data_IF_772470041231
#
_entry.id   IF_772470041231
#
_cell.length_a   1.000
_cell.length_b   1.000
_cell.length_c   1.000
_cell.angle_alpha   90.00
_cell.angle_beta   90.00
_cell.angle_gamma   90.00
#
_symmetry.space_group_name_H-M   'P 1'
#
loop_
_entity.id
_entity.type
_entity.pdbx_description
1 polymer ?
#
# COMPACT_ATOMS: atom_id res chain seq x y z
N UNK A 1 -13.00 -25.43 -3.10
CA UNK A 1 -14.44 -24.54 -2.90
C UNK A 1 -13.83 -22.90 -3.07
N UNK A 2 -14.91 -22.28 -3.99
CA UNK A 2 -14.55 -20.83 -4.51
C UNK A 2 -14.51 -20.21 -3.79
N UNK A 3 -13.35 -18.64 -4.33
CA UNK A 3 -12.44 -17.92 -3.26
C UNK A 3 -13.84 -17.31 -2.37
N UNK A 4 -14.75 -17.11 -3.10
CA UNK A 4 -16.08 -16.46 -2.73
C UNK A 4 -16.57 -16.53 -1.23
N UNK A 5 -16.45 -18.33 -0.64
CA UNK A 5 -16.78 -18.45 0.29
C UNK A 5 -15.83 -18.36 1.43
N UNK A 6 -14.70 -18.06 0.83
CA UNK A 6 -13.73 -18.05 2.12
C UNK A 6 -13.29 -16.43 2.61
N UNK A 7 -13.32 -15.48 1.98
CA UNK A 7 -13.84 -14.09 2.32
C UNK A 7 -15.42 -13.67 3.21
N UNK A 8 -16.06 -14.18 2.80
CA UNK A 8 -17.28 -14.22 3.67
C UNK A 8 -17.79 -14.60 5.07
N UNK A 9 -16.82 -16.00 4.95
CA UNK A 9 -16.56 -16.92 6.34
C UNK A 9 -15.35 -16.02 6.97
N UNK A 10 -14.57 -15.50 6.83
CA UNK A 10 -13.17 -14.97 7.73
C UNK A 10 -14.34 -13.35 7.94
N UNK A 11 -15.37 -12.49 7.16
CA UNK A 11 -16.28 -11.55 7.81
C UNK A 11 -17.11 -11.73 9.06
N UNK A 12 -17.43 -12.94 9.09
CA UNK A 12 -19.03 -13.44 9.88
C UNK A 12 -18.54 -13.90 11.04
N UNK A 13 -17.48 -14.16 11.44
CA UNK A 13 -16.44 -14.82 12.38
C UNK A 13 -16.05 -13.20 13.72
N UNK A 14 -15.45 -12.62 12.82
CA UNK A 14 -15.47 -11.09 13.60
C UNK A 14 -16.65 -10.36 13.76
N UNK A 15 -17.64 -10.83 13.83
CA UNK A 15 -19.05 -10.08 14.35
C UNK A 15 -19.56 -10.41 15.31
N UNK A 16 -19.01 -11.96 15.79
CA UNK A 16 -20.36 -12.22 16.67
C UNK A 16 -19.44 -12.46 18.19
N UNK A 17 -18.33 -11.64 18.72
CA UNK A 17 -18.07 -11.66 19.93
C UNK A 17 -18.03 -10.15 20.61
N UNK A 18 -19.13 -8.95 20.12
CA UNK A 18 -19.08 -7.96 21.10
C UNK A 18 -20.66 -7.99 21.69
N UNK A 19 -21.12 -8.55 22.99
CA UNK A 19 -22.59 -8.06 23.71
C UNK A 19 -22.03 -7.55 24.95
N UNK A 20 -23.22 -6.56 25.06
CA UNK A 20 -22.48 -5.43 26.24
C UNK A 20 -23.15 -5.74 27.78
N UNK A 21 -22.36 -5.56 28.56
CA UNK A 21 -22.59 -5.66 30.06
C UNK A 21 -22.57 -3.65 30.19
N UNK A 22 -23.07 -2.61 29.99
CA UNK A 22 -23.19 -1.67 31.18
C UNK A 22 -24.43 -0.54 30.61
N UNK A 23 -25.54 -0.56 31.59
CA UNK A 23 -26.53 0.35 31.60
C UNK A 23 -26.52 0.33 32.85
N UNK A 24 -26.25 1.50 33.53
CA UNK A 24 -26.18 2.40 34.76
C UNK A 24 -25.93 3.86 34.68
N UNK A 25 -24.99 4.21 34.39
CA UNK A 25 -24.25 5.61 34.36
C UNK A 25 -24.60 6.17 33.21
N UNK A 26 -25.59 6.33 32.65
CA UNK A 26 -26.19 6.93 31.08
C UNK A 26 -27.14 8.42 31.31
N UNK A 27 -27.89 8.53 32.79
CA UNK A 27 -28.74 9.36 32.55
C UNK A 27 -27.70 10.91 33.16
N UNK A 28 -26.85 10.73 34.12
CA UNK A 28 -25.90 11.96 34.47
C UNK A 28 -24.80 12.83 33.41
N UNK A 29 -24.86 12.11 32.67
CA UNK A 29 -24.11 12.12 31.54
C UNK A 29 -24.63 13.12 30.51
N UNK A 30 -25.80 12.68 30.35
CA UNK A 30 -26.49 13.48 29.26
C UNK A 30 -27.42 14.93 29.59
N UNK A 31 -27.46 15.04 30.99
CA UNK A 31 -28.15 16.57 31.40
C UNK A 31 -26.79 17.59 31.39
N UNK A 32 -25.85 17.17 31.60
CA UNK A 32 -24.43 18.33 31.18
C UNK A 32 -24.37 18.59 30.03
N UNK A 33 -24.29 17.05 29.30
CA UNK A 33 -24.18 17.64 27.86
C UNK A 33 -24.99 18.86 27.04
N UNK A 34 -26.34 18.42 27.40
CA UNK A 34 -27.57 19.04 27.21
C UNK A 34 -27.39 20.93 27.27
N UNK A 35 -26.83 21.26 28.68
CA UNK A 35 -26.66 22.33 29.17
C UNK A 35 -25.31 23.18 28.78
N UNK A 36 -24.38 22.36 28.16
CA UNK A 36 -23.33 23.37 27.61
C UNK A 36 -23.42 23.31 26.22
N UNK A 37 -24.55 22.39 25.03
CA UNK A 37 -24.73 22.19 23.99
C UNK A 37 -25.74 23.77 24.07
N UNK A 38 -26.58 24.41 25.02
CA UNK A 38 -27.71 25.35 24.68
C UNK A 38 -26.50 26.73 25.05
N UNK A 39 -25.57 26.93 25.73
CA UNK A 39 -24.67 27.78 26.41
C UNK A 39 -24.09 27.86 24.65
N UNK A 40 -23.25 26.57 24.58
CA UNK A 40 -22.72 27.24 22.88
C UNK A 40 -23.12 27.66 21.74
N UNK A 41 -24.47 27.28 21.79
CA UNK A 41 -25.60 27.78 21.01
C UNK A 41 -25.80 29.12 21.06
N UNK A 42 -26.21 29.73 22.04
CA UNK A 42 -26.12 31.58 22.63
C UNK A 42 -25.32 31.91 21.99
N UNK A 43 -23.88 31.87 22.46
CA UNK A 43 -22.70 32.04 21.79
C UNK A 43 -22.49 32.21 20.50
N UNK A 44 -22.82 31.27 19.67
CA UNK A 44 -23.00 31.48 17.71
C UNK A 44 -23.68 32.13 18.15
N UNK A 45 -25.31 32.67 18.56
CA UNK A 45 -25.96 33.59 17.90
C UNK A 45 -25.23 34.79 18.22
N UNK A 46 -24.68 35.26 18.89
CA UNK A 46 -24.35 36.38 19.96
C UNK A 46 -23.36 37.45 18.82
N UNK A 47 -22.58 36.40 18.12
CA UNK A 47 -21.42 36.82 16.79
C UNK A 47 -21.52 36.89 15.40
N UNK A 48 -23.15 37.00 15.54
CA UNK A 48 -23.55 37.40 13.61
C UNK A 48 -23.31 39.00 13.49
N UNK A 49 -22.57 39.61 13.71
CA UNK A 49 -22.37 41.25 12.88
C UNK A 49 -21.21 41.22 12.63
N UNK A 50 -20.65 40.84 11.19
CA UNK A 50 -19.30 40.86 10.98
C UNK A 50 -19.20 40.24 9.42
N UNK A 51 -19.69 41.17 8.18
CA UNK A 51 -19.73 41.03 7.12
C UNK A 51 -18.25 40.25 7.12
N UNK A 52 -18.11 38.90 6.48
CA UNK A 52 -17.56 38.66 5.73
C UNK A 52 -17.55 38.26 4.39
N UNK A 53 -17.56 38.66 3.03
CA UNK A 53 -17.64 39.17 1.74
C UNK A 53 -16.54 37.67 1.57
N UNK A 54 -17.07 36.61 1.79
CA UNK A 54 -16.85 35.20 1.14
C UNK A 54 -16.92 35.42 -0.60
N UNK A 55 -15.67 35.98 -1.12
CA UNK A 55 -15.20 35.88 -2.91
C UNK A 55 -15.56 34.24 -3.19
N UNK A 56 -16.79 34.22 -3.76
CA UNK A 56 -16.98 32.90 -4.50
C UNK A 56 -15.98 32.98 -5.11
N UNK A 57 -14.93 32.68 -5.46
CA UNK A 57 -13.33 32.29 -6.50
C UNK A 57 -14.17 31.16 -7.62
N UNK A 58 -14.32 31.90 -8.78
CA UNK A 58 -14.77 31.06 -9.61
C UNK A 58 -13.57 30.58 -9.81
N UNK A 59 -14.15 28.98 -9.95
CA UNK A 59 -13.10 28.08 -10.72
C UNK A 59 -12.54 28.12 -11.96
N UNK A 60 -11.95 29.21 -12.48
CA UNK A 60 -11.18 29.95 -13.34
C UNK A 60 -10.65 29.32 -14.17
N UNK A 61 -10.20 28.34 -15.42
CA UNK A 61 -9.14 27.72 -15.72
C UNK A 61 -8.11 28.22 -15.30
N UNK A 62 -6.98 27.52 -14.66
CA UNK A 62 -5.56 27.67 -14.60
C UNK A 62 -4.62 28.28 -15.63
N UNK A 63 -5.27 27.78 -16.78
CA UNK A 63 -4.64 27.73 -17.85
C UNK A 63 -4.91 29.06 -18.49
N UNK A 64 -5.77 30.19 -18.02
CA UNK A 64 -6.36 31.37 -18.75
C UNK A 64 -5.15 32.57 -18.24
N UNK A 65 -4.31 32.40 -17.20
CA UNK A 65 -3.58 33.34 -17.03
C UNK A 65 -2.21 33.10 -16.95
N UNK A 66 -1.45 32.17 -17.56
CA UNK A 66 -0.05 31.60 -18.42
C UNK A 66 0.49 32.57 -19.45
N UNK A 67 1.34 32.99 -19.16
CA UNK A 67 2.03 34.15 -20.52
C UNK A 67 2.69 32.98 -21.17
N UNK A 68 2.70 33.84 -22.00
CA UNK A 68 3.16 32.84 -23.43
C UNK A 68 4.47 32.09 -23.74
N UNK A 69 5.63 32.44 -22.35
CA UNK A 69 6.81 31.85 -21.85
C UNK A 69 6.47 30.03 -21.30
N UNK A 70 5.44 30.80 -20.24
CA UNK A 70 5.25 29.58 -19.30
C UNK A 70 4.34 28.40 -19.86
N UNK A 71 3.40 29.00 -21.25
CA UNK A 71 2.53 27.96 -22.00
C UNK A 71 3.67 27.35 -22.59
N UNK A 72 4.92 28.00 -23.59
CA UNK A 72 6.14 27.15 -24.04
C UNK A 72 6.11 26.14 -23.40
N UNK A 73 6.96 26.68 -22.14
CA UNK A 73 7.82 25.65 -20.71
C UNK A 73 6.66 24.84 -20.24
N UNK A 74 5.45 24.42 -20.66
CA UNK A 74 4.41 23.63 -20.12
C UNK A 74 4.56 22.71 -21.11
N UNK A 75 4.08 23.18 -22.40
CA UNK A 75 4.25 22.24 -23.56
C UNK A 75 5.30 21.70 -24.16
N UNK A 76 6.59 22.12 -23.46
CA UNK A 76 7.99 21.36 -23.77
C UNK A 76 8.00 20.06 -22.76
N UNK A 77 7.57 20.48 -21.31
CA UNK A 77 7.24 19.43 -19.99
C UNK A 77 6.53 18.31 -20.61
N UNK A 78 5.67 19.37 -21.09
CA UNK A 78 4.05 17.68 -21.58
C UNK A 78 4.24 16.84 -22.60
N UNK A 79 5.55 17.48 -23.70
CA UNK A 79 5.85 16.61 -24.86
C UNK A 79 6.91 15.59 -24.43
N UNK A 80 8.10 16.12 -23.64
CA UNK A 80 9.58 15.16 -23.04
C UNK A 80 8.40 14.09 -21.84
N UNK A 81 7.30 14.27 -20.98
CA UNK A 81 6.59 13.51 -20.81
C UNK A 81 6.06 12.82 -20.90
N UNK A 82 5.58 12.77 -22.32
CA UNK A 82 4.88 11.88 -23.44
C UNK A 82 5.54 10.71 -24.01
N UNK A 83 6.90 11.81 -24.36
CA UNK A 83 8.02 11.07 -25.15
C UNK A 83 8.77 10.05 -24.00
N UNK A 84 8.88 10.37 -22.55
CA UNK A 84 8.94 9.43 -21.60
C UNK A 84 8.31 7.87 -21.60
N UNK A 85 7.27 8.37 -21.48
CA UNK A 85 6.10 7.62 -21.00
C UNK A 85 5.79 6.62 -22.19
N UNK A 86 6.10 7.07 -24.08
CA UNK A 86 5.55 6.47 -24.97
C UNK A 86 6.80 5.44 -25.09
N UNK A 87 8.39 5.95 -24.56
CA UNK A 87 9.59 4.98 -24.28
C UNK A 87 9.46 3.22 -23.29
N UNK A 88 8.81 4.51 -22.17
CA UNK A 88 8.35 3.05 -20.88
C UNK A 88 6.95 1.93 -21.63
N UNK A 89 6.43 2.13 -22.55
CA UNK A 89 5.37 1.05 -23.55
C UNK A 89 6.20 0.46 -24.23
N UNK A 90 6.82 0.94 -24.67
CA UNK A 90 7.90 0.62 -25.77
C UNK A 90 8.81 -0.54 -25.01
N UNK A 91 9.75 0.26 -24.57
CA UNK A 91 10.28 -0.93 -23.30
C UNK A 91 9.48 -2.00 -22.58
N UNK A 92 8.34 -1.95 -22.27
CA UNK A 92 7.73 -2.90 -21.77
C UNK A 92 7.10 -3.86 -22.31
N UNK A 93 6.61 -3.95 -23.54
CA UNK A 93 6.46 -4.60 -25.05
C UNK A 93 7.60 -5.59 -25.00
N UNK A 94 8.50 -4.66 -25.26
CA UNK A 94 9.89 -5.44 -25.85
C UNK A 94 10.24 -6.26 -24.50
N UNK A 95 10.00 -6.26 -23.42
CA UNK A 95 10.90 -6.94 -21.98
C UNK A 95 9.85 -8.14 -22.03
N UNK A 96 8.48 -7.74 -21.90
CA UNK A 96 7.46 -8.77 -22.49
C UNK A 96 7.59 -9.98 -23.35
N UNK A 97 8.08 -9.29 -24.77
CA UNK A 97 8.23 -10.39 -25.45
C UNK A 97 9.52 -11.28 -25.29
N UNK A 98 10.16 -10.83 -25.29
CA UNK A 98 11.67 -11.33 -24.98
C UNK A 98 11.77 -12.15 -23.73
N UNK A 99 10.89 -12.00 -22.19
CA UNK A 99 10.56 -13.40 -21.30
C UNK A 99 9.62 -14.11 -21.95
N UNK A 100 8.92 -14.23 -23.06
CA UNK A 100 7.32 -14.45 -23.67
C UNK A 100 6.58 -14.85 -22.56
N UNK A 101 6.18 -13.82 -22.00
CA UNK A 101 5.04 -12.92 -20.85
C UNK A 101 3.93 -12.86 -21.67
N UNK A 102 4.20 -11.87 -22.90
CA UNK A 102 3.43 -11.53 -23.91
C UNK A 102 2.27 -12.82 -24.38
N UNK A 103 3.02 -14.05 -24.18
CA UNK A 103 2.24 -15.50 -25.01
C UNK A 103 0.83 -15.75 -23.42
N UNK A 104 -0.28 -16.18 -24.40
CA UNK A 104 -1.51 -16.65 -23.40
C UNK A 104 -1.30 -17.94 -22.57
N UNK A 105 -1.39 -17.79 -21.93
CA UNK A 105 -1.52 -19.73 -20.51
C UNK A 105 -2.20 -19.40 -19.40
N UNK A 106 -2.09 -20.42 -18.48
CA UNK A 106 -2.96 -21.20 -17.94
C UNK A 106 -2.25 -20.42 -16.54
N UNK A 107 -0.85 -19.82 -16.13
CA UNK A 107 -0.88 -19.49 -14.40
C UNK A 107 -0.79 -17.83 -14.62
N UNK A 108 0.02 -17.88 -13.39
CA UNK A 108 -0.71 -16.18 -12.97
C UNK A 108 -0.23 -15.45 -13.70
N UNK A 109 0.82 -15.30 -14.54
CA UNK A 109 1.46 -14.63 -15.54
C UNK A 109 1.27 -14.42 -16.54
N UNK A 110 0.34 -15.63 -17.35
CA UNK A 110 -0.32 -16.02 -18.96
C UNK A 110 -1.78 -15.54 -18.97
N UNK A 111 -2.36 -14.91 -17.74
CA UNK A 111 -3.65 -14.55 -17.38
C UNK A 111 -3.96 -13.29 -17.32
N UNK A 112 -4.81 -12.29 -17.69
CA UNK A 112 -4.95 -11.45 -17.05
C UNK A 112 -5.55 -11.37 -15.93
N UNK A 113 -4.94 -10.68 -14.79
CA UNK A 113 -5.79 -10.38 -13.65
C UNK A 113 -6.52 -8.94 -13.66
N UNK A 114 -7.55 -9.01 -13.28
CA UNK A 114 -8.75 -8.04 -13.30
C UNK A 114 -9.04 -7.53 -11.80
N UNK A 115 -8.67 -8.62 -11.21
CA UNK A 115 -9.47 -8.28 -9.87
C UNK A 115 -8.74 -6.71 -9.03
N UNK A 116 -7.68 -5.47 -9.19
CA UNK A 116 -7.54 -4.79 -8.98
C UNK A 116 -7.66 -3.35 -9.50
N UNK A 117 -8.57 -3.83 -10.77
CA UNK A 117 -9.08 -2.48 -11.45
C UNK A 117 -9.85 -1.79 -11.26
N UNK A 118 -9.38 -0.50 -11.17
CA UNK A 118 -10.77 0.13 -10.97
C UNK A 118 -11.35 0.80 -12.11
N UNK A 119 -12.19 0.94 -12.48
CA UNK A 119 -13.10 1.10 -14.11
C UNK A 119 -13.28 2.43 -13.75
N UNK A 120 -13.24 3.37 -14.33
CA UNK A 120 -13.99 4.71 -14.21
C UNK A 120 -14.38 5.18 -16.09
N UNK A 121 -16.11 4.56 -15.96
CA UNK A 121 -16.47 4.46 -17.48
C UNK A 121 -17.20 5.94 -17.66
N UNK A 122 -17.38 7.32 -16.58
CA UNK A 122 -17.79 8.37 -17.17
C UNK A 122 -16.69 9.31 -17.85
N UNK A 123 -15.38 8.92 -16.67
CA UNK A 123 -14.10 9.73 -17.25
C UNK A 123 -13.02 8.58 -18.19
N UNK A 124 -13.54 7.91 -18.63
CA UNK A 124 -13.00 6.95 -19.54
C UNK A 124 -11.16 6.65 -19.13
N UNK A 125 -11.31 6.20 -17.73
CA UNK A 125 -10.13 6.02 -17.30
C UNK A 125 -10.04 4.36 -16.11
N UNK A 126 -9.23 4.08 -16.26
CA UNK A 126 -9.18 2.94 -16.19
C UNK A 126 -7.17 2.56 -14.99
N UNK A 127 -7.54 2.03 -13.74
CA UNK A 127 -6.28 2.09 -12.78
C UNK A 127 -6.00 0.86 -12.43
N UNK A 128 -4.97 0.46 -12.45
CA UNK A 128 -4.54 -0.68 -11.89
C UNK A 128 -3.75 -0.30 -10.53
N UNK A 129 -4.47 -0.81 -9.36
CA UNK A 129 -4.21 -0.34 -7.43
C UNK A 129 -2.78 -0.90 -7.31
N UNK A 130 -1.29 -0.35 -8.06
CA UNK A 130 -0.37 -0.57 -7.21
C UNK A 130 -0.12 -0.25 -5.42
N UNK A 131 -0.19 -1.41 -4.47
CA UNK A 131 0.25 -1.15 -3.32
C UNK A 131 2.04 -0.17 -3.09
N UNK A 132 1.82 0.66 -2.53
CA UNK A 132 2.93 1.46 -1.79
C UNK A 132 3.33 2.34 -2.83
N UNK A 133 2.71 2.41 -3.77
CA UNK A 133 3.21 2.97 -5.50
C UNK A 133 2.16 4.03 -5.45
N UNK A 134 1.90 4.95 -5.29
CA UNK A 134 1.10 6.37 -4.56
C UNK A 134 -0.40 5.45 -4.87
N UNK A 135 -0.63 4.69 -4.03
CA UNK A 135 -2.21 3.95 -3.96
C UNK A 135 -3.19 4.79 -3.03
N UNK A 136 -2.47 5.50 -2.04
CA UNK A 136 -3.52 6.85 -1.11
C UNK A 136 -3.90 7.55 -1.91
N UNK A 137 -2.94 8.09 -2.94
CA UNK A 137 -3.51 9.26 -3.34
C UNK A 137 -4.44 8.91 -4.38
N UNK A 138 -3.78 8.09 -5.43
CA UNK A 138 -5.14 7.65 -6.61
C UNK A 138 -6.11 7.09 -5.99
N UNK A 139 -6.47 5.92 -4.71
CA UNK A 139 -7.64 5.75 -4.25
C UNK A 139 -8.58 7.06 -3.45
N UNK A 140 -7.61 8.16 -3.04
CA UNK A 140 -8.28 9.81 -2.80
C UNK A 140 -8.73 9.93 -4.26
N UNK A 141 -7.98 10.04 -5.22
CA UNK A 141 -8.35 10.41 -6.49
C UNK A 141 -10.10 10.04 -7.21
N UNK A 142 -9.74 8.52 -7.06
CA UNK A 142 -10.88 7.65 -7.44
C UNK A 142 -12.21 8.06 -7.03
N UNK A 143 -12.09 8.17 -5.30
CA UNK A 143 -13.11 8.73 -4.29
C UNK A 143 -13.35 9.35 -4.98
N UNK A 144 -12.80 11.60 -5.51
CA UNK A 144 -13.47 12.16 -6.00
C UNK A 144 -14.16 12.14 -7.26
N UNK A 145 -13.70 11.32 -7.91
CA UNK A 145 -14.15 11.14 -8.86
C UNK A 145 -15.34 10.19 -9.22
N UNK A 146 -15.72 9.24 -8.19
CA UNK A 146 -17.04 9.02 -7.72
C UNK A 146 -18.06 9.72 -6.81
N UNK A 147 -17.74 11.01 -6.96
CA UNK A 147 -18.59 11.86 -6.58
C UNK A 147 -18.51 12.08 -5.11
N UNK A 148 -17.20 11.53 -4.49
CA UNK A 148 -17.49 12.01 -2.68
C UNK A 148 -16.65 13.15 -2.92
N UNK A 149 -17.73 14.11 -1.97
CA UNK A 149 -16.97 15.18 -1.94
C UNK A 149 -15.73 15.18 -1.09
N UNK A 150 -14.60 16.24 -0.84
CA UNK A 150 -13.42 16.23 -0.16
C UNK A 150 -13.97 16.17 1.74
N UNK A 151 -15.05 17.00 2.05
CA UNK A 151 -15.28 17.44 3.04
C UNK A 151 -15.82 15.59 3.80
N UNK A 152 -16.79 15.09 2.91
CA UNK A 152 -17.04 13.72 3.37
C UNK A 152 -16.26 12.60 3.22
N UNK A 153 -14.77 12.57 2.25
CA UNK A 153 -13.46 11.85 2.56
C UNK A 153 -12.83 11.57 3.62
N UNK A 154 -12.70 13.45 4.06
CA UNK A 154 -12.25 13.46 5.11
C UNK A 154 -12.67 13.16 6.88
N UNK A 155 -14.20 13.25 6.91
CA UNK A 155 -15.12 13.02 7.92
C UNK A 155 -15.36 11.21 8.08
N UNK A 156 -15.24 10.90 6.87
CA UNK A 156 -15.78 9.15 7.06
C UNK A 156 -14.76 8.36 7.31
N UNK A 157 -14.89 7.36 8.82
CA UNK A 157 -14.37 6.24 9.08
C UNK A 157 -14.44 5.31 7.93
N UNK A 158 -15.04 5.38 6.67
CA UNK A 158 -15.23 4.27 6.02
C UNK A 158 -13.97 3.93 5.26
N UNK A 159 -13.14 2.59 5.38
CA UNK A 159 -12.00 2.42 4.62
C UNK A 159 -11.86 2.86 3.18
N UNK A 160 -10.89 3.33 2.23
CA UNK A 160 -11.08 4.05 1.11
C UNK A 160 -11.43 3.44 -0.04
N UNK A 161 -10.72 2.29 -0.17
CA UNK A 161 -11.04 1.31 -0.53
C UNK A 161 -12.40 0.40 -0.86
N UNK A 162 -12.83 0.78 0.55
CA UNK A 162 -14.42 -0.14 0.62
C UNK A 162 -14.86 1.08 -0.06
N UNK A 163 -14.98 2.41 -0.42
CA UNK A 163 -15.95 3.45 -0.72
C UNK A 163 -15.53 3.38 -2.08
N UNK A 164 -14.58 3.18 -2.92
CA UNK A 164 -14.26 2.79 -4.35
C UNK A 164 -14.71 1.63 -4.71
N UNK A 165 -14.54 1.07 -4.44
CA UNK A 165 -15.32 -0.61 -5.04
C UNK A 165 -17.07 -0.36 -4.48
N UNK A 166 -17.65 0.61 -4.07
CA UNK A 166 -19.24 0.64 -4.18
C UNK A 166 -19.20 1.66 -5.50
N UNK A 167 -18.36 2.23 -6.28
CA UNK A 167 -19.02 2.74 -7.34
C UNK A 167 -18.03 2.12 -8.52
N UNK A 168 -17.03 1.25 -8.13
CA UNK A 168 -15.93 0.53 -9.01
C UNK A 168 -15.88 -0.69 -8.60
N UNK A 169 -17.38 -1.54 -8.58
CA UNK A 169 -17.16 -3.26 -8.88
C UNK A 169 -15.86 -4.22 -9.33
N UNK A 170 -15.46 -4.89 -9.39
CA UNK A 170 -14.80 -5.88 -9.61
C UNK A 170 -15.12 -6.43 -11.12
N UNK A 171 -14.27 -6.60 -11.93
CA UNK A 171 -14.85 -6.92 -13.61
C UNK A 171 -13.90 -8.08 -13.31
N UNK A 172 -14.55 -8.99 -14.47
CA UNK A 172 -13.66 -10.46 -15.19
C UNK A 172 -12.81 -9.95 -16.27
N UNK A 173 -11.86 -10.32 -16.27
CA UNK A 173 -11.24 -10.16 -17.85
C UNK A 173 -11.81 -9.84 -18.98
N UNK A 174 -12.81 -10.73 -19.71
CA UNK A 174 -13.56 -10.17 -20.88
C UNK A 174 -13.94 -8.68 -20.15
N UNK A 175 -14.62 -8.35 -19.57
CA UNK A 175 -15.06 -7.02 -19.50
C UNK A 175 -13.75 -5.71 -19.44
N UNK A 176 -13.08 -6.43 -18.94
CA UNK A 176 -11.67 -5.34 -18.58
C UNK A 176 -11.19 -4.99 -19.97
N UNK A 177 -11.16 -6.29 -20.55
CA UNK A 177 -10.70 -6.04 -22.22
C UNK A 177 -11.54 -5.06 -22.78
N UNK A 178 -13.07 -5.06 -22.74
CA UNK A 178 -13.75 -4.09 -23.73
C UNK A 178 -13.67 -2.71 -23.22
N UNK A 179 -13.50 -2.46 -22.16
CA UNK A 179 -13.44 -1.21 -21.37
C UNK A 179 -12.04 -0.61 -21.75
N UNK A 180 -10.74 -1.36 -21.75
CA UNK A 180 -9.53 -0.48 -22.30
C UNK A 180 -10.06 -0.11 -24.05
N UNK A 181 -10.54 -0.63 -24.44
CA UNK A 181 -11.05 -0.51 -25.92
C UNK A 181 -11.15 1.56 -26.16
N UNK A 182 -11.76 2.06 -24.76
CA UNK A 182 -12.74 3.55 -25.36
C UNK A 182 -11.82 4.02 -23.91
N UNK A 183 -10.73 3.42 -22.77
CA UNK A 183 -10.54 4.44 -21.93
C UNK A 183 -8.79 4.12 -21.69
N UNK A 184 -8.08 5.12 -21.03
CA UNK A 184 -6.54 5.48 -20.87
C UNK A 184 -6.98 4.65 -19.26
N UNK A 185 -5.91 3.71 -19.74
CA UNK A 185 -5.05 2.79 -19.13
C UNK A 185 -4.21 2.98 -18.35
N UNK A 186 -3.78 3.12 -17.03
CA UNK A 186 -2.04 3.36 -16.06
C UNK A 186 -2.50 2.49 -15.08
N UNK A 187 -1.01 2.54 -15.23
CA UNK A 187 -0.50 2.09 -13.21
C UNK A 187 1.00 3.07 -13.06
N UNK A 188 0.54 2.83 -11.69
CA UNK A 188 1.82 3.51 -11.34
C UNK A 188 2.90 2.47 -10.89
N UNK A 189 4.36 2.31 -10.90
CA UNK A 189 4.95 1.06 -10.75
C UNK A 189 6.36 2.15 -9.88
N UNK A 190 6.91 1.46 -8.76
CA UNK A 190 8.03 2.04 -7.76
C UNK A 190 8.87 0.92 -7.74
N UNK A 191 10.33 1.16 -7.60
CA UNK A 191 11.93 0.39 -7.02
C UNK A 191 11.03 -0.61 -6.52
N UNK A 192 10.84 -1.93 -6.81
CA UNK A 192 11.08 -2.94 -6.01
C UNK A 192 11.41 -3.40 -5.20
N UNK A 193 12.59 -3.08 -4.44
CA UNK A 193 13.24 -2.50 -3.27
C UNK A 193 12.64 -1.75 -2.38
N UNK A 194 12.46 -0.72 -2.42
CA UNK A 194 11.76 0.82 -2.13
C UNK A 194 10.44 0.31 -1.36
N UNK A 195 9.95 -0.05 -2.71
CA UNK A 195 7.91 -0.74 -2.53
C UNK A 195 7.82 -1.56 -1.84
N UNK A 196 8.99 -2.58 -1.50
CA UNK A 196 8.71 -3.26 -0.42
C UNK A 196 9.03 -3.21 0.99
N UNK A 197 10.38 -2.11 1.09
CA UNK A 197 10.50 -1.67 2.50
C UNK A 197 9.43 -0.21 2.86
N UNK A 198 8.75 0.25 1.92
CA UNK A 198 7.73 1.26 2.13
C UNK A 198 6.37 0.59 2.93
N UNK A 199 6.18 -0.91 1.83
CA UNK A 199 5.29 -1.89 2.95
C UNK A 199 5.43 -2.08 4.39
N UNK A 200 6.66 -2.84 4.58
CA UNK A 200 7.27 -3.40 5.61
C UNK A 200 7.34 -2.11 6.77
N UNK A 201 7.97 -1.06 6.23
CA UNK A 201 7.61 0.30 7.43
C UNK A 201 6.10 0.68 7.80
N UNK A 202 5.54 0.67 6.74
CA UNK A 202 3.91 0.85 7.02
C UNK A 202 2.87 -0.32 7.80
N UNK A 203 3.35 -1.35 7.34
CA UNK A 203 2.37 -2.66 7.80
C UNK A 203 2.76 -3.70 9.22
N UNK A 204 4.23 -3.84 9.16
CA UNK A 204 4.52 -4.27 10.71
C UNK A 204 5.71 -3.53 11.84
N UNK A 205 6.11 -2.48 11.02
CA UNK A 205 6.96 -1.66 11.55
C UNK A 205 6.15 -0.29 12.44
N UNK A 206 5.53 0.20 12.20
CA UNK A 206 3.97 1.01 12.35
C UNK A 206 3.09 0.33 11.99
N UNK A 207 2.81 -0.61 12.63
CA UNK A 207 1.31 -1.18 12.60
C UNK A 207 0.40 -0.65 13.16
N UNK A 208 -1.19 -0.61 12.98
CA UNK A 208 -2.14 -0.19 14.00
C UNK A 208 -2.24 -1.63 14.76
N UNK A 209 -2.14 -1.56 16.13
CA UNK A 209 -2.94 -2.27 17.09
C UNK A 209 -4.15 -3.12 16.65
N UNK A 210 -4.08 -4.52 16.48
CA UNK A 210 -5.22 -5.22 16.93
C UNK A 210 -5.66 -4.95 14.96
N UNK A 211 -4.89 -4.70 14.30
CA UNK A 211 -5.04 -5.25 12.72
C UNK A 211 -4.19 -6.65 12.51
N UNK A 212 -5.01 -7.18 11.43
CA UNK A 212 -4.15 -8.02 10.48
C UNK A 212 -2.81 -8.22 10.75
N UNK A 213 -2.04 -7.03 10.27
CA UNK A 213 -0.33 -6.94 10.09
C UNK A 213 0.22 -6.84 11.53
N UNK A 214 -0.66 -6.92 12.38
CA UNK A 214 -0.02 -6.61 13.73
C UNK A 214 0.27 -7.70 14.05
N UNK A 215 -0.80 -8.68 14.01
CA UNK A 215 -0.63 -9.97 14.41
C UNK A 215 0.24 -11.18 13.55
N UNK A 216 0.57 -10.77 12.05
CA UNK A 216 1.63 -11.35 10.91
C UNK A 216 2.52 -10.76 11.55
N UNK A 217 3.01 -9.28 12.14
CA UNK A 217 4.26 -9.13 12.86
C UNK A 217 4.55 -9.87 14.22
N UNK A 218 3.42 -9.71 15.12
CA UNK A 218 4.21 -10.95 16.43
C UNK A 218 4.12 -12.05 16.02
N UNK A 219 3.70 -13.25 15.16
CA UNK A 219 3.58 -14.35 14.79
C UNK A 219 5.26 -14.33 14.29
N UNK A 220 5.99 -13.15 13.33
CA UNK A 220 7.32 -13.39 13.30
C UNK A 220 8.39 -13.20 13.79
N UNK A 221 7.33 -12.45 14.52
CA UNK A 221 9.01 -12.20 15.97
C UNK A 221 8.70 -13.47 17.02
N UNK A 222 7.82 -13.99 16.98
CA UNK A 222 7.78 -15.40 17.58
C UNK A 222 8.67 -16.61 16.65
N UNK A 223 8.21 -16.81 15.60
CA UNK A 223 8.76 -17.55 14.53
C UNK A 223 10.11 -17.42 15.13
N UNK A 224 11.01 -15.97 14.49
CA UNK A 224 12.47 -15.88 14.14
C UNK A 224 12.90 -15.52 15.31
N UNK A 225 12.83 -14.73 16.53
CA UNK A 225 13.52 -14.09 17.37
C UNK A 225 12.71 -15.15 18.83
N UNK A 226 11.60 -15.68 19.59
CA UNK A 226 11.52 -16.03 20.46
C UNK A 226 11.44 -17.50 20.47
N UNK A 227 11.14 -18.49 19.30
CA UNK A 227 11.62 -19.70 19.33
C UNK A 227 12.84 -20.14 19.60
N UNK A 228 13.79 -19.36 18.20
CA UNK A 228 15.40 -19.88 18.41
C UNK A 228 15.58 -19.31 20.14
N UNK A 229 15.31 -18.41 20.73
CA UNK A 229 16.00 -18.11 22.17
C UNK A 229 15.02 -19.35 22.97
N UNK A 230 14.24 -19.97 23.05
CA UNK A 230 13.69 -21.13 23.82
C UNK A 230 14.57 -22.49 23.56
N UNK A 231 14.92 -22.56 22.09
CA UNK A 231 15.46 -23.95 21.39
C UNK A 231 16.67 -23.74 21.84
N UNK A 232 17.60 -22.51 22.18
CA UNK A 232 18.84 -22.41 22.73
C UNK A 232 18.59 -23.23 24.07
N UNK A 233 17.76 -22.22 24.87
CA UNK A 233 17.34 -22.65 26.43
C UNK A 233 17.47 -24.09 26.25
N UNK A 234 16.56 -24.71 26.15
CA UNK A 234 16.59 -26.13 26.27
C UNK A 234 17.53 -26.78 26.04
N UNK A 235 18.33 -26.31 24.93
CA UNK A 235 19.20 -26.84 24.75
C UNK A 235 20.92 -26.90 26.15
N UNK A 236 20.85 -26.07 26.02
CA UNK A 236 21.99 -25.49 27.26
C UNK A 236 21.32 -25.93 28.67
N UNK A 237 19.95 -25.75 29.33
CA UNK A 237 19.76 -26.29 30.27
C UNK A 237 18.72 -28.20 30.54
N UNK A 238 19.53 -28.41 31.86
CA UNK A 238 19.24 -30.18 32.28
C UNK A 238 17.52 -29.83 32.20
N UNK A 239 16.95 -31.04 31.93
CA UNK A 239 15.44 -30.98 31.80
C UNK A 239 15.04 -31.34 33.40
N UNK A 240 15.35 -31.29 34.29
CA UNK A 240 14.94 -31.39 35.77
C UNK A 240 14.10 -30.05 36.16
N UNK A 241 14.03 -28.79 35.67
CA UNK A 241 13.40 -27.44 35.77
C UNK A 241 12.62 -26.90 35.35
N UNK A 242 12.07 -27.67 34.45
CA UNK A 242 11.37 -26.85 33.19
C UNK A 242 10.06 -26.00 33.80
N UNK A 243 9.17 -26.54 34.76
CA UNK A 243 7.73 -26.78 34.63
C UNK A 243 7.44 -25.58 35.25
N UNK A 244 7.98 -24.78 35.96
CA UNK A 244 7.67 -23.55 36.96
C UNK A 244 8.39 -22.24 36.04
N UNK A 245 9.24 -22.66 34.93
CA UNK A 245 9.80 -21.52 34.25
C UNK A 245 9.42 -20.93 33.53
N UNK A 246 8.11 -21.61 32.53
CA UNK A 246 7.32 -21.36 31.37
C UNK A 246 6.53 -20.01 31.49
N UNK A 247 5.69 -20.32 32.27
CA UNK A 247 4.43 -19.00 32.59
C UNK A 247 5.37 -17.60 33.23
N UNK A 248 6.40 -18.07 33.78
CA UNK A 248 7.18 -16.90 34.48
C UNK A 248 8.12 -15.91 33.39
N UNK A 249 8.51 -16.97 32.64
CA UNK A 249 9.35 -16.11 31.41
C UNK A 249 8.24 -16.11 30.33
N UNK A 250 7.15 -16.61 30.01
CA UNK A 250 6.31 -16.00 29.29
C UNK A 250 5.85 -14.74 29.75
N UNK A 251 5.35 -14.84 31.06
CA UNK A 251 4.72 -13.10 31.52
C UNK A 251 6.22 -12.07 32.13
N UNK A 252 7.21 -12.22 32.15
CA UNK A 252 8.70 -11.67 31.62
C UNK A 252 8.33 -10.94 30.29
N UNK A 253 8.49 -11.80 29.33
CA UNK A 253 8.49 -11.20 28.09
C UNK A 253 7.44 -10.36 27.61
N UNK A 254 6.55 -10.97 28.53
CA UNK A 254 4.71 -10.08 28.03
C UNK A 254 5.70 -8.38 28.85
N UNK A 255 5.53 -8.40 30.07
CA UNK A 255 6.04 -7.90 31.06
C UNK A 255 7.03 -6.49 30.44
N UNK A 256 8.14 -7.03 29.98
CA UNK A 256 9.66 -6.59 29.36
C UNK A 256 9.55 -5.94 27.84
N UNK A 257 8.12 -6.54 27.33
CA UNK A 257 7.61 -5.77 25.96
C UNK A 257 7.36 -4.14 26.47
N UNK A 258 7.46 -4.02 27.74
CA UNK A 258 7.07 -2.92 28.21
C UNK A 258 8.38 -1.03 28.00
N UNK A 259 9.55 -2.05 28.27
CA UNK A 259 10.84 -1.27 28.36
C UNK A 259 11.41 -1.51 27.56
N UNK A 260 12.25 -0.64 26.94
CA UNK A 260 13.17 -0.19 26.06
C UNK A 260 14.53 -0.93 26.58
N UNK A 261 14.72 -1.25 25.05
CA UNK A 261 16.20 -2.11 25.35
C UNK A 261 16.59 -3.16 25.46
N UNK A 262 16.20 -4.77 25.56
CA UNK A 262 16.71 -5.58 25.96
C UNK A 262 16.35 -6.79 24.68
N UNK A 263 15.27 -6.93 24.28
CA UNK A 263 14.77 -7.90 23.32
C UNK A 263 14.10 -7.14 22.26
N UNK A 264 14.31 -6.37 21.95
CA UNK A 264 13.99 -5.76 20.43
C UNK A 264 12.83 -5.43 20.68
N UNK A 265 12.37 -4.77 19.10
CA UNK A 265 10.63 -3.71 19.09
C UNK A 265 9.85 -5.35 18.89
N UNK A 266 8.92 -4.76 19.29
CA UNK A 266 7.24 -5.82 19.10
C UNK A 266 6.89 -5.88 17.79
N UNK A 267 7.51 -5.33 17.32
CA UNK A 267 7.60 -6.10 15.32
C UNK A 267 9.10 -6.27 14.78
N UNK A 268 8.41 -6.91 14.15
CA UNK A 268 9.73 -7.51 13.29
C UNK A 268 10.98 -6.63 12.66
N UNK A 269 12.03 -7.28 13.10
CA UNK A 269 13.02 -7.02 12.35
C UNK A 269 12.81 -6.99 10.66
N UNK A 270 13.65 -5.75 9.73
CA UNK A 270 13.55 -6.28 8.09
C UNK A 270 13.80 -7.41 7.93
N UNK A 271 15.13 -7.95 8.45
CA UNK A 271 15.55 -9.34 7.93
C UNK A 271 14.89 -10.45 8.15
N UNK A 272 14.19 -10.00 9.34
CA UNK A 272 13.15 -11.32 10.35
C UNK A 272 11.81 -11.59 9.08
N UNK A 273 11.44 -10.17 9.08
CA UNK A 273 10.14 -9.88 7.70
C UNK A 273 10.99 -10.79 6.16
N UNK A 274 12.09 -10.51 5.82
CA UNK A 274 12.41 -10.94 4.13
C UNK A 274 12.64 -12.46 4.46
N UNK A 275 13.16 -12.83 5.90
CA UNK A 275 13.29 -14.11 5.71
C UNK A 275 12.17 -15.13 5.85
N UNK A 276 10.92 -14.85 6.47
CA UNK A 276 9.91 -15.02 6.74
C UNK A 276 8.95 -14.79 5.17
N UNK A 277 9.31 -13.84 4.27
CA UNK A 277 8.27 -13.42 3.00
C UNK A 277 9.32 -14.48 2.13
N UNK A 278 10.11 -14.64 2.27
CA UNK A 278 11.19 -15.64 1.20
C UNK A 278 10.57 -16.97 1.69
N UNK A 279 10.50 -17.32 2.75
CA UNK A 279 9.98 -18.73 3.11
C UNK A 279 8.45 -18.92 2.16
N UNK A 280 7.37 -17.94 2.56
CA UNK A 280 6.32 -18.01 1.98
C UNK A 280 6.06 -17.95 0.41
N UNK A 281 6.95 -16.99 -0.31
CA UNK A 281 7.20 -17.28 -1.97
C UNK A 281 7.83 -18.58 -2.27
N UNK A 282 8.94 -19.28 -1.70
CA UNK A 282 9.70 -20.28 -1.81
C UNK A 282 8.75 -21.25 -2.18
N UNK A 283 7.76 -21.17 -0.83
CA UNK A 283 6.42 -23.07 -0.52
C UNK A 283 5.48 -22.01 -1.46
N UNK A 284 5.20 -21.60 -2.25
CA UNK A 284 4.04 -20.77 -3.29
C UNK A 284 2.65 -20.63 -2.64
N UNK A 285 3.32 -20.13 -1.40
CA UNK A 285 1.90 -19.37 -0.71
C UNK A 285 1.46 -17.94 -1.17
N UNK A 286 0.08 -17.84 -1.26
CA UNK A 286 -0.42 -16.69 -1.45
C UNK A 286 0.00 -15.72 -0.63
N UNK A 287 0.73 -14.05 -1.58
CA UNK A 287 1.52 -13.19 -0.70
C UNK A 287 0.44 -12.24 -0.49
N UNK A 288 0.61 -11.28 0.63
CA UNK A 288 -0.51 -10.04 0.96
C UNK A 288 -0.38 -9.41 0.38
N UNK A 289 -0.93 -8.30 -0.67
CA UNK A 289 -0.99 -7.56 -1.43
C UNK A 289 -0.64 -6.43 -1.52
N UNK A 290 0.57 -6.15 -0.42
CA UNK A 290 1.66 -5.11 -0.05
C UNK A 290 2.85 -5.09 -0.90
N UNK A 291 3.14 -6.94 -0.52
CA UNK A 291 4.65 -6.85 -0.82
C UNK A 291 4.38 -7.95 -2.07
N UNK A 292 2.64 -8.29 -2.87
CA UNK A 292 3.10 -9.08 -4.04
C UNK A 292 3.60 -8.55 -5.33
N UNK A 293 4.54 -9.10 -5.88
CA UNK A 293 5.02 -8.81 -7.10
C UNK A 293 3.99 -7.93 -8.27
N UNK A 294 4.23 -6.40 -8.65
CA UNK A 294 3.33 -5.76 -9.51
C UNK A 294 2.64 -6.68 -10.82
N UNK A 295 3.84 -7.82 -11.46
CA UNK A 295 3.33 -8.51 -12.55
C UNK A 295 2.23 -9.38 -12.44
N UNK A 296 2.33 -10.31 -10.82
CA UNK A 296 1.28 -11.20 -11.01
C UNK A 296 -0.20 -10.16 -10.68
N UNK A 297 -0.35 -9.02 -10.11
CA UNK A 297 -1.12 -7.88 -9.41
C UNK A 297 -1.63 -7.41 -10.75
N UNK A 298 -1.23 -6.50 -12.01
CA UNK A 298 -1.73 -6.11 -12.78
C UNK A 298 -0.97 -6.72 -14.09
N UNK A 299 -0.86 -7.88 -14.06
CA UNK A 299 -0.67 -8.51 -15.19
C UNK A 299 0.12 -7.80 -16.56
N UNK A 300 1.18 -6.80 -16.58
CA UNK A 300 1.05 -5.78 -17.98
C UNK A 300 1.79 -5.84 -19.06
N UNK A 301 1.69 -7.83 -18.96
CA UNK A 301 2.27 -8.38 -20.26
C UNK A 301 1.13 -8.87 -21.10
N UNK A 302 0.02 -8.94 -20.57
CA UNK A 302 -1.59 -9.70 -20.48
C UNK A 302 -2.63 -8.36 -20.72
N UNK A 303 -2.72 -7.33 -19.92
CA UNK A 303 -3.57 -6.36 -20.21
C UNK A 303 -2.62 -4.59 -20.68
N UNK A 304 -2.99 -4.01 -21.64
CA UNK A 304 -2.72 -3.04 -21.97
C UNK A 304 -2.47 -1.82 -20.72
N UNK A 305 -1.34 -0.78 -21.08
CA UNK A 305 -1.50 0.33 -20.34
C UNK A 305 -0.70 1.57 -21.44
N UNK A 306 -2.10 2.22 -21.34
CA UNK A 306 -1.55 3.56 -22.06
C UNK A 306 -0.56 4.22 -21.27
N UNK A 307 -0.29 4.12 -19.82
CA UNK A 307 0.35 5.31 -19.07
C UNK A 307 1.04 4.32 -18.30
N UNK A 308 2.44 4.03 -18.17
CA UNK A 308 3.18 3.92 -17.12
C UNK A 308 3.83 4.56 -16.03
N UNK A 309 3.52 5.23 -15.22
CA UNK A 309 3.97 6.13 -14.30
C UNK A 309 4.96 5.57 -13.31
N UNK A 310 6.21 6.33 -13.24
CA UNK A 310 7.12 5.94 -11.97
C UNK A 310 7.02 6.75 -10.75
N UNK A 311 7.16 6.27 -9.80
CA UNK A 311 7.03 6.87 -8.18
C UNK A 311 8.23 7.80 -8.54
N UNK A 312 9.28 7.38 -9.23
CA UNK A 312 10.32 8.49 -9.04
C UNK A 312 10.15 10.00 -9.91
N UNK A 313 9.31 10.17 -10.95
CA UNK A 313 9.03 10.93 -11.64
C UNK A 313 7.61 11.34 -11.63
N UNK A 314 6.80 11.15 -10.30
CA UNK A 314 5.24 11.08 -10.11
C UNK A 314 4.55 12.35 -10.55
N UNK A 315 5.16 13.36 -10.28
CA UNK A 315 4.62 14.37 -10.17
C UNK A 315 4.53 14.95 -11.68
N UNK A 316 5.38 14.94 -12.51
CA UNK A 316 5.01 14.89 -14.05
C UNK A 316 4.12 13.84 -14.79
N UNK A 317 4.47 12.71 -14.42
CA UNK A 317 3.71 11.43 -15.34
C UNK A 317 2.49 12.04 -14.90
N UNK A 318 1.66 12.10 -13.48
CA UNK A 318 0.39 12.01 -13.02
C UNK A 318 0.01 13.69 -13.62
N UNK A 319 0.54 14.97 -13.85
CA UNK A 319 0.08 15.66 -14.25
C UNK A 319 -0.20 15.67 -15.98
N UNK A 320 0.33 15.43 -16.68
CA UNK A 320 0.08 14.21 -17.84
C UNK A 320 -0.75 13.40 -18.08
N UNK A 321 -1.21 12.36 -17.13
CA UNK A 321 -2.27 11.73 -16.90
C UNK A 321 -3.45 12.37 -16.70
N UNK A 322 -3.94 13.22 -15.68
CA UNK A 322 -4.57 14.60 -15.36
C UNK A 322 -5.44 15.35 -16.56
N UNK A 323 -4.29 16.04 -17.06
CA UNK A 323 -4.57 16.87 -18.30
C UNK A 323 -5.07 15.36 -19.50
N UNK A 324 -4.54 14.47 -20.11
CA UNK A 324 -5.10 13.36 -21.05
C UNK A 324 -6.36 12.99 -20.41
N UNK A 325 -6.77 12.44 -19.45
CA UNK A 325 -7.81 12.30 -19.35
C UNK A 325 -9.10 13.65 -18.57
N UNK A 326 -8.69 14.55 -19.25
CA UNK A 326 -9.54 15.79 -18.81
C UNK A 326 -10.36 15.84 -17.09
N UNK A 327 -9.73 15.34 -16.31
CA UNK A 327 -9.95 15.50 -15.26
C UNK A 327 -9.29 16.24 -14.00
N UNK A 328 -8.51 17.20 -14.45
CA UNK A 328 -8.14 18.57 -13.86
C UNK A 328 -9.08 19.56 -12.84
N UNK A 329 -10.30 19.44 -13.03
CA UNK A 329 -11.06 19.99 -12.80
C UNK A 329 -11.52 19.88 -11.91
N UNK A 330 -11.46 18.03 -11.55
CA UNK A 330 -12.43 17.37 -10.20
C UNK A 330 -10.98 16.46 -9.11
N UNK A 331 -9.67 16.77 -9.85
CA UNK A 331 -8.15 16.08 -8.94
C UNK A 331 -7.14 17.29 -9.08
N UNK A 332 -6.39 17.06 -8.13
CA UNK A 332 -5.03 17.89 -7.92
C UNK A 332 -4.67 17.32 -7.99
N UNK A 333 -2.82 17.13 -8.80
CA UNK A 333 -1.87 16.54 -8.21
C UNK A 333 -1.22 16.71 -6.94
N UNK A 334 -1.80 16.44 -5.88
CA UNK A 334 -1.77 16.21 -4.11
C UNK A 334 -0.90 14.85 -3.86
N UNK A 335 0.07 14.76 -3.17
CA UNK A 335 0.16 13.86 -2.06
C UNK A 335 -0.85 14.01 -0.62
N UNK A 336 -1.24 12.79 -0.74
CA UNK A 336 -2.48 12.55 0.41
C UNK A 336 -1.92 12.25 1.62
N UNK A 337 -0.78 11.54 1.54
CA UNK A 337 0.08 10.54 2.51
C UNK A 337 1.57 10.94 2.22
N UNK A 338 2.21 11.93 2.66
CA UNK A 338 3.71 11.44 2.80
C UNK A 338 4.03 10.91 4.04
N UNK A 339 5.25 10.42 3.68
CA UNK A 339 5.70 9.51 4.58
C UNK A 339 5.33 9.85 6.14
N UNK A 340 5.42 9.13 7.08
CA UNK A 340 5.87 9.97 8.51
C UNK A 340 6.88 9.91 8.70
N UNK A 341 7.60 10.86 9.11
CA UNK A 341 9.31 10.46 9.23
C UNK A 341 10.39 10.80 8.38
N UNK A 342 11.63 9.61 8.27
CA UNK A 342 12.24 9.41 7.58
C UNK A 342 11.69 8.96 6.24
N UNK A 343 12.02 9.67 4.26
CA UNK A 343 11.61 9.04 3.45
C UNK A 343 12.01 7.66 3.57
N UNK A 344 11.27 7.18 3.05
CA UNK A 344 11.49 5.32 2.20
C UNK A 344 13.07 5.44 1.84
N UNK A 345 13.65 6.30 0.55
CA UNK A 345 14.69 6.57 -0.25
C UNK A 345 16.10 6.58 0.50
N UNK A 346 15.56 7.38 1.75
CA UNK A 346 16.47 7.97 2.66
C UNK A 346 17.60 7.00 3.42
N UNK A 347 16.57 6.24 3.93
CA UNK A 347 16.71 5.02 4.73
C UNK A 347 16.72 3.23 4.12
N UNK A 348 16.52 3.30 2.74
CA UNK A 348 16.70 2.00 2.60
C UNK A 348 17.92 0.97 2.46
N UNK A 349 19.15 1.79 2.09
CA UNK A 349 20.26 1.48 2.04
C UNK A 349 20.57 0.71 3.76
N UNK A 350 20.32 1.64 4.88
CA UNK A 350 20.55 0.95 5.99
C UNK A 350 19.42 -0.51 6.44
N UNK A 351 18.44 -0.78 5.94
CA UNK A 351 18.01 -1.36 5.95
C UNK A 351 18.32 -2.94 5.42
N UNK A 352 18.70 -2.74 4.15
CA UNK A 352 19.39 -3.67 3.20
C UNK A 352 20.94 -4.11 3.59
N UNK A 353 21.46 -2.99 4.35
CA UNK A 353 22.82 -3.74 5.23
C UNK A 353 22.42 -4.91 5.92
N UNK A 354 21.27 -4.85 6.40
CA UNK A 354 20.72 -5.94 7.49
C UNK A 354 20.77 -7.41 7.15
N UNK A 355 20.65 -7.04 5.86
CA UNK A 355 20.30 -8.28 4.68
C UNK A 355 21.56 -8.96 4.58
N UNK A 356 21.67 -10.56 4.26
CA UNK A 356 22.80 -11.18 3.51
C UNK A 356 22.51 -11.09 1.89
N UNK A 357 23.44 -11.09 1.29
CA UNK A 357 23.94 -10.93 -0.12
C UNK A 357 22.87 -11.84 -1.11
N UNK A 358 22.90 -13.40 -0.10
CA UNK A 358 21.75 -14.15 -0.49
C UNK A 358 20.43 -14.00 -0.74
N UNK A 359 20.00 -12.98 0.39
CA UNK A 359 18.53 -12.90 1.12
C UNK A 359 18.03 -12.05 -0.13
N UNK A 360 19.42 -11.09 -0.34
CA UNK A 360 19.26 -9.58 -1.62
C UNK A 360 19.05 -10.28 -2.78
N UNK A 361 19.58 -11.37 -3.15
CA UNK A 361 19.75 -12.24 -4.40
C UNK A 361 18.32 -12.86 -4.69
N UNK A 362 17.54 -13.32 -3.34
CA UNK A 362 16.38 -14.26 -3.59
C UNK A 362 15.20 -13.30 -3.43
N UNK A 363 15.50 -12.37 -3.39
CA UNK A 363 14.33 -11.05 -3.28
C UNK A 363 14.19 -10.56 -4.86
N UNK A 364 15.57 -10.29 -5.22
CA UNK A 364 15.55 -9.77 -6.19
C UNK A 364 14.88 -11.14 -7.38
N UNK A 365 15.26 -12.31 -7.49
CA UNK A 365 14.63 -13.31 -7.99
C UNK A 365 12.83 -13.75 -7.46
N UNK A 366 12.92 -12.78 -6.31
CA UNK A 366 10.89 -13.20 -6.14
C UNK A 366 10.34 -11.82 -7.13
N UNK A 367 10.96 -10.83 -7.16
CA UNK A 367 10.50 -9.25 -8.06
C UNK A 367 10.92 -9.38 -9.56
N UNK A 368 12.05 -10.50 -9.92
CA UNK A 368 12.86 -10.31 -11.53
C UNK A 368 11.14 -9.58 -12.36
N UNK A 369 10.30 -10.29 -12.50
CA UNK A 369 10.00 -9.49 -13.62
C UNK A 369 9.65 -7.65 -13.24
N UNK A 370 9.34 -7.95 -11.99
CA UNK A 370 8.73 -6.48 -11.66
C UNK A 370 10.35 -5.08 -12.01
N UNK A 371 11.70 -5.49 -11.46
CA UNK A 371 12.81 -5.24 -12.39
C UNK A 371 13.00 -5.04 -13.56
N UNK A 372 13.06 -6.26 -14.35
CA UNK A 372 13.14 -6.27 -15.92
C UNK A 372 11.93 -5.65 -16.68
N UNK A 373 11.14 -5.72 -16.31
CA UNK A 373 9.55 -5.23 -17.45
C UNK A 373 9.35 -3.53 -16.80
N UNK A 374 10.51 -3.01 -16.05
CA UNK A 374 10.00 -1.47 -15.46
C UNK A 374 11.18 -0.73 -15.31
N UNK A 375 12.11 -1.37 -15.92
CA UNK A 375 13.48 -0.99 -15.91
C UNK A 375 14.26 -0.16 -14.79
N UNK A 376 14.25 -1.27 -13.90
CA UNK A 376 14.71 -1.30 -12.43
C UNK A 376 16.08 -2.22 -12.47
N UNK A 377 17.14 -1.25 -11.92
CA UNK A 377 18.35 -2.62 -11.85
C UNK A 377 18.37 -2.81 -9.62
N UNK A 378 18.95 -4.10 -9.20
CA UNK A 378 19.24 -3.90 -7.92
C UNK A 378 20.72 -4.02 -7.43
N UNK A 379 21.39 -3.34 -8.49
CA UNK A 379 22.83 -3.04 -8.58
C UNK A 379 23.49 -2.61 -7.52
N UNK A 380 22.37 -1.66 -7.14
CA UNK A 380 23.23 -0.66 -6.00
C UNK A 380 22.68 -1.41 -4.32
N UNK A 381 21.96 -2.58 -4.56
CA UNK A 381 21.48 -3.14 -2.90
C UNK A 381 22.25 -4.39 -2.91
N UNK A 382 22.80 -5.11 -3.52
CA UNK A 382 23.83 -6.13 -3.46
C UNK A 382 24.63 -5.93 -3.01
N UNK A 383 25.45 -5.46 -2.94
CA UNK A 383 26.73 -4.50 -2.36
C UNK A 383 26.51 -4.30 -0.63
N UNK A 384 25.46 -4.12 -0.25
CA UNK A 384 25.27 -3.63 1.05
C UNK A 384 25.21 -4.36 1.78
N UNK A 385 24.55 -5.78 1.45
CA UNK A 385 24.22 -7.37 1.57
C UNK A 385 25.77 -8.06 2.45
N UNK A 386 25.65 -8.30 3.61
CA UNK A 386 26.60 -9.06 4.58
C UNK A 386 26.97 -10.65 3.44
N UNK A 387 27.96 -10.65 3.67
CA UNK A 387 29.03 -11.70 3.27
C UNK A 387 28.43 -13.41 3.49
N UNK A 388 27.72 -12.98 5.32
CA UNK A 388 27.81 -14.18 5.82
C UNK A 388 26.11 -14.90 5.09
N UNK A 389 26.44 -16.36 4.83
CA UNK A 389 25.73 -17.09 4.00
C UNK A 389 24.51 -17.45 5.18
N UNK A 390 23.22 -16.49 5.81
CA UNK A 390 22.01 -17.07 6.40
C UNK A 390 21.46 -17.94 5.73
N UNK A 391 21.55 -19.50 5.97
CA UNK A 391 20.92 -20.32 5.56
C UNK A 391 19.42 -20.10 5.91
N UNK A 392 18.98 -19.84 4.55
CA UNK A 392 16.88 -19.96 4.86
C UNK A 392 16.53 -21.27 5.49
N UNK A 393 16.74 -21.43 6.86
CA UNK A 393 15.98 -22.50 7.37
C UNK A 393 14.17 -22.14 7.13
N UNK A 394 13.96 -22.92 5.80
CA UNK A 394 11.90 -22.55 6.28
C UNK A 394 11.60 -24.18 6.57
N UNK A 395 11.35 -23.50 8.23
CA UNK A 395 10.70 -24.70 8.50
C UNK A 395 9.53 -24.41 8.57
N UNK A 396 8.47 -25.45 8.32
CA UNK A 396 6.88 -25.00 8.65
C UNK A 396 6.55 -25.29 9.77
#
# INVERSE_FOLDING_TARGET
MPEKVRYEYRRKNVLREMTPRRHVFAGIRRAILAAAIVGLIILALSNQDGTNNVQQGSLLDDDANLTPEEKMIEQATAAETEARLNERRKFLAEKCAEEGLDRPGNDSLHKPNAWEFLVNREYHLIWCNVFKAASTSWMYNFNLLAGYSPQFLKASKAVPVSLARQKYPRHTAEELAKFLNDSISFLIVRHPFERLLSAYRDKLEHSLPHTFHSNLGAHIVWHYRLKVFFTLIILTNNPGTFSQSFDTIFLIILQNTKTNGKHGPRYPFFEEFVRWLLCQWKAGNELDMHWTPIVNFCTPCQVRFDIIAKFETLREDQDFLIKQAHVGHIIKPEWKNPTRGVQTKDVVKNYFAQLSKTQINDLYEMFRYDFILFDYSPEEYIPLGKDNPITLICKN
#
